data_IF_865647957591
#
_entry.id   IF_865647957591
#
_cell.length_a   1.000
_cell.length_b   1.000
_cell.length_c   1.000
_cell.angle_alpha   90.00
_cell.angle_beta   90.00
_cell.angle_gamma   90.00
#
_symmetry.space_group_name_H-M   'P 1'
#
loop_
_entity.id
_entity.type
_entity.pdbx_description
1 polymer ?
#
# COMPACT_ATOMS: atom_id res chain seq x y z
N UNK A 1 -1.93 -1.59 20.17
CA UNK A 1 -1.51 -0.84 18.82
C UNK A 1 -0.24 -0.24 19.39
N UNK A 2 1.02 -0.67 18.51
CA UNK A 2 2.09 0.18 18.86
C UNK A 2 2.77 1.12 18.27
N UNK A 3 3.42 2.14 18.89
CA UNK A 3 3.08 3.41 18.72
C UNK A 3 4.06 3.64 17.09
N UNK A 4 3.46 4.60 16.39
CA UNK A 4 3.96 4.51 14.74
C UNK A 4 4.60 6.15 14.66
N UNK A 5 5.90 5.92 14.24
CA UNK A 5 5.92 7.29 13.99
C UNK A 5 7.00 7.90 12.44
N UNK A 6 6.27 8.99 12.15
CA UNK A 6 6.51 9.05 10.51
C UNK A 6 7.39 10.33 10.75
N UNK A 7 8.59 10.43 10.22
CA UNK A 7 9.51 11.28 10.22
C UNK A 7 9.90 11.36 8.99
N UNK A 8 9.96 12.62 8.87
CA UNK A 8 9.55 13.49 7.49
C UNK A 8 11.21 14.24 6.86
N UNK A 9 11.87 13.36 6.14
CA UNK A 9 13.49 14.06 5.61
C UNK A 9 13.54 15.06 4.86
N UNK A 10 13.95 16.65 5.11
CA UNK A 10 13.62 17.86 4.38
C UNK A 10 15.38 18.18 3.92
N UNK A 11 15.27 18.58 2.65
CA UNK A 11 16.75 18.61 2.23
C UNK A 11 17.27 20.11 2.08
N UNK A 12 15.99 20.92 2.62
CA UNK A 12 16.64 22.13 2.29
C UNK A 12 15.64 23.02 3.18
N UNK A 13 16.14 24.17 4.05
CA UNK A 13 15.09 25.56 4.54
C UNK A 13 14.46 26.23 4.13
N UNK A 14 14.99 26.22 2.55
CA UNK A 14 14.47 28.02 2.15
C UNK A 14 13.05 27.65 1.10
N UNK A 15 12.37 26.55 0.65
CA UNK A 15 11.56 26.28 -0.14
C UNK A 15 10.66 25.83 0.37
N UNK A 16 9.90 24.42 0.68
CA UNK A 16 8.88 23.91 0.98
C UNK A 16 8.49 24.02 2.40
N UNK A 17 7.30 24.26 2.01
CA UNK A 17 6.33 24.25 3.70
C UNK A 17 6.22 22.43 3.79
N UNK A 18 7.10 21.73 5.04
CA UNK A 18 7.00 20.41 5.32
C UNK A 18 5.24 19.94 5.24
N UNK A 19 5.40 18.77 5.23
CA UNK A 19 3.81 17.45 5.16
C UNK A 19 3.02 18.24 6.88
N UNK A 20 1.80 18.78 6.38
CA UNK A 20 1.43 18.55 7.83
C UNK A 20 0.50 18.04 8.13
N UNK A 21 -0.70 17.26 7.23
CA UNK A 21 -1.55 16.20 7.43
C UNK A 21 -0.89 15.15 6.54
N UNK A 22 -0.60 14.39 7.65
CA UNK A 22 -0.03 13.17 7.30
C UNK A 22 -0.98 11.85 7.58
N UNK A 23 -1.47 10.27 7.26
CA UNK A 23 -2.02 9.39 7.12
C UNK A 23 -1.80 8.64 7.08
N UNK A 24 -1.44 7.50 7.88
CA UNK A 24 -1.18 5.73 7.38
C UNK A 24 -2.42 5.38 7.03
N UNK A 25 -2.13 4.78 6.52
CA UNK A 25 -3.07 3.78 5.57
C UNK A 25 -3.01 2.05 5.69
N UNK A 26 -3.43 1.14 6.62
CA UNK A 26 -2.79 0.43 6.75
C UNK A 26 -3.83 -0.75 6.04
N UNK A 27 -3.44 -1.68 5.42
CA UNK A 27 -4.35 -2.59 4.61
C UNK A 27 -4.13 -4.00 5.74
N UNK A 28 -4.65 -4.42 6.25
CA UNK A 28 -4.30 -5.91 6.82
C UNK A 28 -4.50 -6.89 5.77
N UNK A 29 -3.86 -7.73 5.88
CA UNK A 29 -3.77 -9.03 5.45
C UNK A 29 -4.62 -9.31 4.95
N UNK A 30 -4.71 -9.84 2.90
CA UNK A 30 -6.13 -10.21 2.89
C UNK A 30 -5.93 -11.94 2.99
N UNK A 31 -6.95 -12.88 3.38
CA UNK A 31 -7.26 -14.09 2.95
C UNK A 31 -7.76 -14.39 1.76
N UNK A 32 -7.66 -15.08 0.75
CA UNK A 32 -7.66 -15.19 -0.32
C UNK A 32 -9.01 -15.75 -0.25
N UNK A 33 -9.87 -16.32 0.67
CA UNK A 33 -11.13 -16.78 0.76
C UNK A 33 -12.36 -15.96 1.10
N UNK A 34 -11.87 -14.40 1.35
CA UNK A 34 -12.71 -13.12 2.54
C UNK A 34 -12.92 -12.43 1.21
N UNK A 35 -14.00 -11.49 1.44
CA UNK A 35 -14.00 -10.07 0.92
C UNK A 35 -12.58 -9.63 1.33
N UNK A 36 -12.66 -8.29 0.81
CA UNK A 36 -11.52 -7.30 0.74
C UNK A 36 -11.31 -6.57 2.01
N UNK A 37 -9.92 -7.43 2.30
CA UNK A 37 -10.06 -6.33 4.07
C UNK A 37 -10.00 -5.01 3.83
N UNK A 38 -11.05 -4.07 5.17
CA UNK A 38 -11.36 -3.03 5.12
C UNK A 38 -9.73 -2.22 5.58
N UNK A 39 -9.71 -1.52 4.56
CA UNK A 39 -8.44 0.01 5.53
C UNK A 39 -8.98 0.55 6.44
N UNK A 40 -7.78 0.38 7.06
CA UNK A 40 -8.05 1.29 8.17
C UNK A 40 -7.04 2.45 8.26
N UNK A 41 -7.31 4.06 8.56
CA UNK A 41 -6.51 4.99 8.59
C UNK A 41 -6.19 5.15 10.22
N UNK A 42 -4.90 5.93 10.57
CA UNK A 42 -4.16 6.08 11.82
C UNK A 42 -3.32 7.08 11.24
N UNK A 43 -3.70 8.59 12.67
CA UNK A 43 -2.48 9.54 12.65
C UNK A 43 -1.45 8.74 13.50
N UNK A 44 -0.17 9.30 12.45
CA UNK A 44 1.26 8.96 13.00
C UNK A 44 1.69 10.15 14.22
N UNK A 45 2.52 9.92 15.25
CA UNK A 45 3.62 11.28 15.61
C UNK A 45 3.94 11.64 14.35
N UNK A 46 4.76 12.94 13.97
CA UNK A 46 5.46 13.22 13.08
C UNK A 46 5.95 14.03 13.85
N UNK A 47 7.48 13.58 13.21
CA UNK A 47 9.05 14.45 13.46
C UNK A 47 9.81 14.62 12.60
N UNK A 48 9.55 15.81 12.32
CA UNK A 48 10.91 16.78 11.38
C UNK A 48 12.14 16.58 11.13
N UNK A 49 12.74 15.84 10.64
CA UNK A 49 14.26 16.07 10.27
C UNK A 49 14.74 16.56 9.06
N UNK A 50 15.72 17.32 9.20
CA UNK A 50 16.66 18.11 8.62
C UNK A 50 18.16 17.21 8.08
N UNK A 51 18.61 18.12 7.06
CA UNK A 51 19.80 17.51 6.94
C UNK A 51 21.05 17.24 7.90
N UNK A 52 20.54 18.54 8.42
CA UNK A 52 21.65 18.48 9.69
C UNK A 52 21.64 18.18 11.17
N UNK A 53 20.50 17.25 11.23
CA UNK A 53 19.69 16.52 12.36
C UNK A 53 20.98 15.32 12.12
N UNK A 54 21.40 14.77 13.98
CA UNK A 54 22.04 13.36 13.44
C UNK A 54 21.31 12.11 13.66
N UNK A 55 21.67 11.08 12.41
CA UNK A 55 21.07 10.28 11.89
C UNK A 55 20.52 9.53 13.25
N UNK A 56 21.02 9.36 14.43
CA UNK A 56 20.54 8.42 15.21
C UNK A 56 18.99 8.77 15.75
N UNK A 57 18.76 9.97 15.55
CA UNK A 57 17.09 10.29 15.43
C UNK A 57 16.42 9.46 15.20
N UNK A 58 16.47 9.06 14.00
CA UNK A 58 15.53 7.90 13.05
C UNK A 58 15.23 6.80 13.41
N UNK A 59 16.14 6.43 14.51
CA UNK A 59 16.42 4.75 15.18
C UNK A 59 15.15 4.95 15.79
N UNK A 60 14.75 3.28 16.38
CA UNK A 60 13.34 2.96 17.07
C UNK A 60 14.02 3.64 18.65
N UNK A 61 13.50 4.75 19.24
CA UNK A 61 13.13 4.61 21.06
C UNK A 61 13.04 3.77 21.93
N UNK A 62 11.56 3.06 21.39
CA UNK A 62 11.10 2.17 22.52
C UNK A 62 11.03 0.58 21.80
N UNK A 63 11.03 -0.39 22.20
CA UNK A 63 11.00 -1.36 21.57
C UNK A 63 9.45 -1.96 21.33
N UNK A 64 9.26 -1.98 19.57
CA UNK A 64 8.53 -2.52 19.19
C UNK A 64 7.47 -1.07 18.44
N UNK A 65 8.25 0.17 18.66
CA UNK A 65 8.11 1.20 17.68
C UNK A 65 7.97 0.97 16.61
N UNK A 66 7.10 1.24 15.59
CA UNK A 66 7.46 1.81 13.85
C UNK A 66 8.15 2.99 13.51
N UNK A 67 8.73 2.92 12.97
CA UNK A 67 9.34 4.70 11.66
C UNK A 67 9.41 4.26 11.19
N UNK A 68 8.50 5.11 10.19
CA UNK A 68 8.20 5.44 8.82
C UNK A 68 9.28 6.40 8.32
N UNK A 69 9.89 6.81 7.09
CA UNK A 69 10.42 7.99 6.77
C UNK A 69 9.78 8.35 5.52
N UNK A 70 9.09 9.82 5.42
CA UNK A 70 8.66 10.21 4.74
C UNK A 70 9.47 11.45 3.96
N UNK A 71 10.57 11.20 2.71
CA UNK A 71 11.42 11.72 2.05
C UNK A 71 11.35 12.62 1.06
N UNK A 72 11.58 13.76 1.05
CA UNK A 72 10.81 14.83 0.55
C UNK A 72 12.19 15.01 -0.71
N UNK A 73 12.72 14.40 -1.79
CA UNK A 73 13.97 15.25 -2.79
C UNK A 73 12.68 16.27 -3.66
N UNK A 74 13.38 17.48 -3.58
CA UNK A 74 13.54 18.83 -4.90
C UNK A 74 13.92 18.68 -5.76
N UNK A 75 13.57 18.37 -7.25
CA UNK A 75 14.35 17.81 -8.23
C UNK A 75 14.86 19.50 -8.96
N UNK A 76 15.60 19.74 -9.48
CA UNK A 76 15.55 21.11 -10.42
C UNK A 76 14.39 21.49 -11.38
N UNK A 77 13.79 20.54 -11.91
CA UNK A 77 12.40 20.71 -12.54
C UNK A 77 11.16 21.42 -11.39
N UNK A 78 11.72 22.09 -10.41
CA UNK A 78 10.33 22.00 -9.54
C UNK A 78 9.55 20.92 -9.02
N UNK A 79 9.13 20.08 -9.92
CA UNK A 79 8.78 18.62 -9.57
C UNK A 79 9.45 18.31 -7.58
N UNK A 80 8.31 18.46 -6.95
CA UNK A 80 8.61 17.53 -5.63
C UNK A 80 8.41 16.40 -5.60
N UNK A 81 9.24 15.41 -5.31
CA UNK A 81 8.92 13.80 -5.15
C UNK A 81 8.82 13.68 -3.40
N UNK A 82 7.63 12.47 -3.14
CA UNK A 82 8.09 12.11 -2.03
C UNK A 82 8.42 10.46 -1.46
N UNK A 83 9.00 9.93 -1.07
CA UNK A 83 9.29 8.69 -1.07
C UNK A 83 8.76 8.06 0.26
N UNK A 84 7.85 7.25 0.50
CA UNK A 84 7.80 6.90 1.98
C UNK A 84 8.55 5.09 1.90
N UNK A 85 9.57 5.42 3.44
CA UNK A 85 10.40 4.04 3.78
C UNK A 85 9.93 3.54 4.67
N UNK A 86 9.73 2.36 5.01
CA UNK A 86 9.85 1.88 6.94
C UNK A 86 11.27 1.32 6.84
N UNK A 87 11.65 1.88 8.24
CA UNK A 87 13.02 1.72 9.02
C UNK A 87 12.55 0.03 10.02
N UNK A 88 11.32 -0.08 9.85
CA UNK A 88 11.22 -1.76 10.79
C UNK A 88 10.97 -2.61 9.79
N UNK A 89 10.90 -3.62 10.34
CA UNK A 89 10.57 -5.12 9.49
C UNK A 89 8.99 -5.45 9.61
N UNK A 90 8.26 -4.87 10.66
CA UNK A 90 6.90 -5.55 10.91
C UNK A 90 5.97 -4.49 9.86
N UNK A 91 6.50 -3.79 9.39
CA UNK A 91 6.02 -2.68 8.17
C UNK A 91 5.96 -2.36 7.01
N UNK A 92 5.60 -2.92 5.75
CA UNK A 92 6.45 -1.71 4.20
C UNK A 92 5.37 -1.09 3.89
N UNK A 93 5.80 0.30 3.76
CA UNK A 93 5.47 1.09 2.76
C UNK A 93 5.33 1.00 1.33
N UNK A 94 4.22 0.61 0.78
CA UNK A 94 3.68 0.13 -0.43
C UNK A 94 3.52 1.29 -1.49
N UNK A 95 3.33 2.84 -0.95
CA UNK A 95 3.01 3.74 -1.96
C UNK A 95 2.51 5.00 -0.88
N UNK A 96 2.96 5.87 -1.28
CA UNK A 96 2.73 7.42 -1.01
C UNK A 96 1.53 7.78 -1.51
N UNK A 97 0.36 8.17 -1.20
CA UNK A 97 -0.38 9.25 -2.28
C UNK A 97 -0.57 10.71 -1.44
N UNK A 98 -0.40 11.96 -2.22
CA UNK A 98 -0.38 13.09 -2.23
C UNK A 98 -2.11 13.59 -2.53
N UNK A 99 -2.89 14.05 -1.83
CA UNK A 99 -4.15 14.84 -2.05
C UNK A 99 -4.10 15.80 -1.60
N UNK A 100 -5.51 16.69 -1.80
CA UNK A 100 -5.89 17.98 -1.18
C UNK A 100 -6.61 17.30 -0.17
N UNK A 101 -6.25 18.26 1.39
CA UNK A 101 -6.72 17.94 2.44
C UNK A 101 -7.88 19.01 2.91
N UNK A 102 -8.98 17.96 3.08
CA UNK A 102 -10.53 17.94 3.32
C UNK A 102 -10.34 19.28 4.54
N UNK A 103 -10.74 20.64 3.83
CA UNK A 103 -10.79 21.72 4.43
C UNK A 103 -9.85 23.14 4.69
N UNK A 104 -8.53 22.37 4.23
CA UNK A 104 -7.23 23.20 4.43
C UNK A 104 -7.59 24.58 3.76
N UNK A 105 -8.57 24.47 2.69
CA UNK A 105 -8.22 25.93 1.90
C UNK A 105 -9.07 26.72 2.53
N UNK A 106 -10.08 26.24 3.51
CA UNK A 106 -11.18 27.41 4.17
C UNK A 106 -11.20 28.41 4.79
N UNK A 107 -10.11 27.99 5.26
CA UNK A 107 -9.38 29.28 6.52
C UNK A 107 -7.90 29.60 5.84
N UNK A 108 -7.47 30.97 5.64
CA UNK A 108 -6.16 31.27 5.71
C UNK A 108 -4.77 30.24 7.02
N UNK A 109 -4.54 29.33 6.89
CA UNK A 109 -3.74 28.63 7.77
C UNK A 109 -2.51 28.70 7.58
N UNK A 110 -2.03 29.90 7.87
CA UNK A 110 -0.76 30.87 7.86
C UNK A 110 0.65 30.09 7.32
N UNK A 111 0.30 29.93 6.28
CA UNK A 111 1.02 28.87 4.74
C UNK A 111 1.66 27.64 5.41
N UNK A 112 0.38 26.73 5.28
CA UNK A 112 1.33 25.29 5.78
C UNK A 112 0.20 24.49 4.34
N UNK A 113 1.35 23.68 4.08
CA UNK A 113 0.88 23.05 2.78
C UNK A 113 -0.06 22.56 3.15
N UNK A 114 -1.50 22.46 2.15
CA UNK A 114 -2.82 22.13 2.14
C UNK A 114 -3.14 20.78 1.56
N UNK A 115 -1.97 20.10 1.53
CA UNK A 115 -1.84 18.50 1.19
C UNK A 115 -1.70 17.72 1.77
N UNK A 116 -2.29 16.74 1.91
CA UNK A 116 -2.30 15.41 2.82
C UNK A 116 -1.66 13.94 1.69
N UNK A 117 -0.91 13.75 2.95
CA UNK A 117 0.12 12.75 2.41
C UNK A 117 -0.08 11.69 3.42
N UNK A 118 -1.24 10.47 2.32
CA UNK A 118 -1.06 8.89 2.78
C UNK A 118 -0.11 7.60 2.44
N UNK A 119 0.28 7.48 3.13
CA UNK A 119 1.29 6.41 3.53
C UNK A 119 0.64 5.06 3.57
N UNK A 120 0.27 4.51 2.53
CA UNK A 120 -0.06 3.10 2.65
C UNK A 120 0.61 1.95 3.01
N UNK A 121 0.14 1.32 3.89
CA UNK A 121 1.23 0.47 4.64
C UNK A 121 0.32 -1.29 4.33
N UNK A 122 1.05 -2.50 4.78
CA UNK A 122 0.86 -3.78 4.40
C UNK A 122 2.11 -4.18 5.43
N UNK A 123 1.57 -5.18 6.58
CA UNK A 123 2.20 -6.03 7.59
C UNK A 123 2.81 -7.10 6.54
N UNK A 124 3.98 -6.93 6.92
CA UNK A 124 5.11 -8.19 6.36
C UNK A 124 4.60 -9.24 7.36
N UNK A 125 4.61 -10.33 6.58
CA UNK A 125 3.94 -11.79 7.35
C UNK A 125 5.51 -12.29 8.06
N UNK A 126 5.78 -11.77 9.46
CA UNK A 126 7.25 -12.10 9.70
C UNK A 126 7.90 -13.87 9.57
N UNK A 127 8.86 -14.00 8.95
CA UNK A 127 9.18 -15.29 8.85
C UNK A 127 9.36 -16.25 10.04
N UNK A 128 8.68 -16.19 11.28
CA UNK A 128 8.60 -17.36 11.71
C UNK A 128 8.50 -18.38 11.21
N UNK A 129 9.73 -19.59 11.03
CA UNK A 129 9.26 -20.06 9.92
C UNK A 129 9.52 -21.49 11.21
N UNK A 130 8.07 -21.87 11.43
CA UNK A 130 8.08 -23.30 12.05
C UNK A 130 8.52 -24.06 11.33
N UNK A 131 9.60 -25.07 11.69
CA UNK A 131 10.66 -26.16 11.19
C UNK A 131 9.19 -27.00 10.48
N UNK A 132 7.96 -27.05 11.09
CA UNK A 132 6.87 -27.77 10.92
C UNK A 132 6.10 -27.24 9.63
N UNK A 133 6.04 -26.21 9.07
CA UNK A 133 5.33 -25.09 8.05
C UNK A 133 6.14 -25.26 6.91
N UNK A 134 7.16 -25.77 6.76
CA UNK A 134 7.31 -26.26 5.23
C UNK A 134 7.30 -27.71 4.75
N UNK A 135 6.83 -28.23 6.06
CA UNK A 135 5.92 -29.93 5.84
C UNK A 135 4.98 -29.77 5.02
N UNK A 136 4.49 -29.06 4.64
CA UNK A 136 3.24 -29.10 3.88
C UNK A 136 3.07 -28.08 2.43
N UNK A 137 3.43 -28.47 1.27
CA UNK A 137 2.95 -27.57 -0.27
C UNK A 137 2.10 -27.11 -0.18
N UNK A 138 0.92 -26.90 0.23
CA UNK A 138 -0.35 -25.95 0.39
C UNK A 138 0.32 -24.63 0.87
N UNK A 139 0.65 -25.31 2.50
CA UNK A 139 0.83 -23.74 3.01
C UNK A 139 1.97 -22.91 2.41
N UNK A 140 3.15 -22.94 1.51
CA UNK A 140 3.88 -22.81 1.09
C UNK A 140 3.38 -22.43 -0.46
N UNK A 141 2.50 -23.35 -1.18
CA UNK A 141 2.20 -22.36 -2.10
C UNK A 141 0.94 -21.07 -1.96
N UNK A 142 0.03 -21.53 -0.89
CA UNK A 142 -1.01 -20.12 -0.17
C UNK A 142 0.15 -19.07 0.10
N UNK A 143 1.09 -18.78 0.91
CA UNK A 143 2.28 -18.20 1.23
C UNK A 143 2.70 -17.76 0.11
N UNK A 144 3.14 -18.20 -1.18
CA UNK A 144 3.67 -17.86 -2.23
C UNK A 144 2.72 -17.05 -3.45
N UNK A 145 1.27 -17.26 -3.47
CA UNK A 145 0.47 -16.33 -3.91
C UNK A 145 -0.24 -15.45 -3.30
N UNK A 146 -0.11 -15.27 -2.03
CA UNK A 146 -0.04 -14.33 -0.92
C UNK A 146 0.85 -12.75 -1.09
N UNK A 147 2.10 -13.56 -1.03
CA UNK A 147 3.45 -12.62 -1.26
C UNK A 147 2.94 -11.97 -3.00
N UNK A 148 2.84 -12.93 -3.87
CA UNK A 148 2.66 -12.20 -5.31
C UNK A 148 1.58 -11.29 -5.68
N UNK A 149 0.70 -11.47 -4.74
CA UNK A 149 -0.48 -10.49 -4.50
C UNK A 149 -0.21 -9.28 -4.08
N UNK A 150 0.90 -9.26 -3.26
CA UNK A 150 1.44 -7.98 -2.31
C UNK A 150 2.05 -7.25 -3.48
N UNK A 151 3.45 -8.39 -4.20
CA UNK A 151 4.24 -7.40 -5.02
C UNK A 151 3.59 -6.52 -6.12
N UNK A 152 2.43 -7.55 -7.03
CA UNK A 152 1.97 -7.20 -7.98
C UNK A 152 1.26 -5.89 -7.77
N UNK A 153 0.58 -5.64 -6.29
CA UNK A 153 -0.01 -4.18 -6.04
C UNK A 153 0.81 -3.13 -5.76
N UNK A 154 2.30 -3.29 -5.56
CA UNK A 154 3.19 -2.45 -5.46
C UNK A 154 4.35 -2.32 -6.86
N UNK A 155 3.98 -3.19 -7.28
CA UNK A 155 4.27 -3.23 -8.77
C UNK A 155 3.49 -2.69 -10.11
N UNK A 156 2.39 -2.47 -9.55
CA UNK A 156 1.53 -1.19 -10.65
C UNK A 156 1.30 -2.64 -11.71
N UNK A 157 1.40 -3.83 -11.85
CA UNK A 157 0.57 -4.76 -12.67
C UNK A 157 -0.37 -4.63 -12.32
N UNK A 158 -1.29 -4.09 -13.70
CA UNK A 158 -2.91 -4.46 -13.89
C UNK A 158 -2.89 -5.75 -13.92
N UNK A 159 -4.16 -6.34 -12.91
CA UNK A 159 -4.62 -7.76 -12.64
C UNK A 159 -5.51 -7.57 -14.47
N UNK A 160 -3.99 -8.27 -15.27
CA UNK A 160 -5.38 -9.03 -16.96
C UNK A 160 -6.28 -9.83 -16.16
N UNK A 161 -7.31 -9.04 -16.78
CA UNK A 161 -8.56 -9.80 -16.80
C UNK A 161 -8.47 -11.15 -17.21
N UNK A 162 -9.05 -12.14 -16.05
CA UNK A 162 -8.68 -14.10 -16.94
C UNK A 162 -9.43 -13.63 -18.14
N UNK A 163 -8.64 -14.30 -19.41
CA UNK A 163 -9.14 -14.38 -20.32
C UNK A 163 -10.36 -15.39 -20.38
N UNK A 164 -11.59 -14.41 -19.94
CA UNK A 164 -12.96 -15.13 -20.14
C UNK A 164 -13.15 -16.43 -20.59
N UNK A 165 -13.57 -17.27 -19.78
CA UNK A 165 -13.72 -18.38 -20.13
C UNK A 165 -14.22 -18.66 -21.84
N UNK A 166 -13.38 -19.66 -21.82
CA UNK A 166 -13.63 -20.38 -23.71
C UNK A 166 -14.57 -21.15 -23.40
N UNK A 167 -16.04 -20.74 -23.93
CA UNK A 167 -17.23 -21.09 -23.66
C UNK A 167 -17.51 -22.18 -24.36
N UNK A 168 -17.52 -23.67 -24.37
CA UNK A 168 -17.59 -24.53 -25.44
C UNK A 168 -18.24 -24.35 -26.14
N UNK A 169 -18.34 -24.13 -27.08
CA UNK A 169 -19.32 -23.93 -28.29
C UNK A 169 -20.36 -24.99 -28.28
N UNK A 170 -21.77 -24.81 -28.01
CA UNK A 170 -22.27 -26.09 -28.41
C UNK A 170 -22.75 -26.37 -30.16
N UNK A 171 -22.15 -27.62 -30.14
CA UNK A 171 -22.00 -28.63 -31.19
C UNK A 171 -23.53 -28.46 -32.17
N UNK A 172 -23.42 -28.71 -33.25
CA UNK A 172 -24.19 -28.61 -34.29
C UNK A 172 -25.95 -29.62 -33.49
N UNK A 173 -27.18 -28.67 -34.21
CA UNK A 173 -28.32 -29.60 -34.44
C UNK A 173 -28.28 -29.92 -35.33
N UNK A 174 -28.50 -31.88 -35.54
CA UNK A 174 -28.74 -32.21 -37.17
C UNK A 174 -30.16 -32.21 -37.25
N UNK A 175 -30.41 -31.42 -38.64
CA UNK A 175 -31.78 -31.88 -39.46
C UNK A 175 -32.41 -32.83 -39.41
N UNK A 176 -33.06 -33.23 -38.80
CA UNK A 176 -34.17 -34.58 -39.35
C UNK A 176 -35.61 -33.96 -39.52
N UNK A 177 -35.72 -34.81 -40.97
CA UNK A 177 -36.92 -34.87 -41.95
C UNK A 177 -37.80 -35.33 -41.43
N UNK A 178 -39.21 -35.03 -40.96
CA UNK A 178 -40.59 -35.85 -40.75
C UNK A 178 -41.37 -35.04 -40.57
N UNK A 179 -42.59 -35.57 -42.10
CA UNK A 179 -43.87 -35.55 -41.92
C UNK A 179 -44.88 -36.07 -41.04
N UNK A 180 -46.04 -35.56 -40.92
CA UNK A 180 -47.57 -35.91 -40.73
C UNK A 180 -48.98 -35.15 -40.46
N UNK A 181 -49.62 -35.23 -41.48
CA UNK A 181 -50.59 -34.44 -41.82
C UNK A 181 -51.68 -35.26 -41.14
N UNK A 182 -52.66 -35.07 -40.17
CA UNK A 182 -53.88 -35.27 -40.14
C UNK A 182 -54.78 -34.36 -38.60
N UNK A 183 -55.61 -33.81 -38.85
CA UNK A 183 -56.80 -34.07 -39.80
C UNK A 183 -57.97 -33.01 -39.26
#
# INVERSE_FOLDING_TARGET
MNPISVNTSIDDRNASQPPYYVLVSHTPHANPSSAPPPTIFSHPTIEYHYADDPPDNLLPRVPGEVVLVLEHHRSDDDSSEYVGKSLTTELAVTSVRVTEAPGAGAMDDGGKNGNMYVLDTTVLPEEILEEEDYQSPQSILARFKQRNTVLRRVLDYPLQPQLAAVQPASGPTPNGVGTTEKS
#
